data_IF_147580279306
#
_entry.id   IF_147580279306
#
_cell.length_a   1.000
_cell.length_b   1.000
_cell.length_c   1.000
_cell.angle_alpha   90.00
_cell.angle_beta   90.00
_cell.angle_gamma   90.00
#
_symmetry.space_group_name_H-M   'P 1'
#
loop_
_entity.id
_entity.type
_entity.pdbx_description
1 polymer ?
#
# COMPACT_ATOMS: atom_id res chain seq x y z
N UNK A 1 -49.01 47.78 31.06
CA UNK A 1 -50.15 47.93 31.77
C UNK A 1 -49.79 46.81 32.65
N UNK A 2 -49.68 47.40 34.07
CA UNK A 2 -49.81 46.52 35.70
C UNK A 2 -49.06 45.61 35.97
N UNK A 3 -48.13 45.87 36.42
CA UNK A 3 -48.20 46.23 38.33
C UNK A 3 -49.15 45.13 39.13
N UNK A 4 -48.11 44.74 40.10
CA UNK A 4 -48.65 44.03 41.65
C UNK A 4 -47.46 43.10 42.05
N UNK A 5 -45.74 43.30 42.61
CA UNK A 5 -46.62 44.01 43.91
C UNK A 5 -46.40 43.08 45.31
N UNK A 6 -45.87 42.32 46.07
CA UNK A 6 -45.70 42.48 47.55
C UNK A 6 -44.98 41.27 47.77
N UNK A 7 -43.56 41.19 48.37
CA UNK A 7 -43.41 41.91 49.69
C UNK A 7 -43.91 40.43 50.86
N UNK A 8 -42.77 39.94 51.65
CA UNK A 8 -42.62 39.17 52.95
C UNK A 8 -41.78 37.94 52.79
N UNK A 9 -40.60 37.85 53.82
CA UNK A 9 -40.27 38.37 54.79
C UNK A 9 -39.38 37.44 55.39
N UNK A 10 -38.01 38.00 56.64
CA UNK A 10 -37.46 37.21 56.79
C UNK A 10 -37.84 35.99 57.37
N UNK A 11 -36.82 35.15 57.67
CA UNK A 11 -36.09 34.13 59.10
C UNK A 11 -35.01 33.47 58.69
N UNK A 12 -34.12 34.21 59.98
CA UNK A 12 -32.89 33.73 59.97
C UNK A 12 -32.81 32.14 60.18
N UNK A 13 -31.94 31.45 59.91
CA UNK A 13 -31.33 30.60 60.67
C UNK A 13 -29.62 30.56 60.02
N UNK A 14 -28.58 30.94 61.08
CA UNK A 14 -27.07 30.32 61.06
C UNK A 14 -27.57 28.78 61.34
N UNK A 15 -26.32 28.01 60.82
CA UNK A 15 -25.69 26.61 61.14
C UNK A 15 -24.94 26.23 60.29
N UNK A 16 -23.57 26.58 61.06
CA UNK A 16 -22.28 26.62 60.65
C UNK A 16 -21.51 25.30 60.62
N UNK A 17 -21.39 24.75 59.55
CA UNK A 17 -20.46 23.58 59.23
C UNK A 17 -19.36 23.67 58.26
N UNK A 18 -18.34 23.96 58.46
CA UNK A 18 -17.56 23.84 57.07
C UNK A 18 -17.18 22.44 57.01
N UNK A 19 -17.14 22.33 55.40
CA UNK A 19 -16.43 21.05 55.22
C UNK A 19 -15.33 21.63 54.33
N UNK A 20 -14.58 22.02 54.31
CA UNK A 20 -13.24 22.07 53.03
C UNK A 20 -13.62 21.25 52.16
N UNK A 21 -13.50 21.28 51.53
CA UNK A 21 -13.31 20.16 49.68
C UNK A 21 -12.79 21.27 49.07
N UNK A 22 -11.68 20.95 49.25
CA UNK A 22 -10.81 21.38 47.92
C UNK A 22 -11.05 21.05 46.93
N UNK A 23 -11.93 21.38 45.63
CA UNK A 23 -12.33 20.97 44.61
C UNK A 23 -11.21 21.48 43.69
N UNK A 24 -10.20 20.91 43.54
CA UNK A 24 -8.85 21.26 42.12
C UNK A 24 -9.99 21.06 41.07
N UNK A 25 -10.45 22.11 40.79
CA UNK A 25 -11.11 21.99 39.57
C UNK A 25 -9.34 22.37 38.54
N UNK A 26 -9.31 21.45 38.14
CA UNK A 26 -8.36 21.13 36.45
C UNK A 26 -9.49 22.35 35.66
N UNK A 27 -9.34 23.20 35.44
CA UNK A 27 -9.53 24.04 34.29
C UNK A 27 -8.93 23.64 33.20
N UNK A 28 -9.26 22.08 32.64
CA UNK A 28 -8.65 22.06 31.46
C UNK A 28 -9.25 23.25 30.57
N UNK A 29 -7.95 23.61 29.90
CA UNK A 29 -8.10 24.91 29.05
C UNK A 29 -8.63 24.21 27.60
N UNK A 30 -10.20 24.36 27.62
CA UNK A 30 -10.67 23.93 26.26
C UNK A 30 -10.01 24.65 25.04
N UNK A 31 -8.65 24.42 24.52
CA UNK A 31 -8.53 25.10 23.27
C UNK A 31 -10.11 24.90 22.59
N UNK A 32 -10.42 26.17 22.03
CA UNK A 32 -11.53 26.30 21.36
C UNK A 32 -10.73 26.22 19.72
N UNK A 33 -10.88 25.32 19.03
CA UNK A 33 -10.48 25.21 18.01
C UNK A 33 -11.19 26.02 16.82
N UNK A 34 -10.82 26.93 16.02
CA UNK A 34 -11.72 27.95 15.02
C UNK A 34 -11.54 27.11 14.04
N UNK A 35 -11.99 26.22 13.42
CA UNK A 35 -12.41 25.61 12.38
C UNK A 35 -12.38 26.70 11.38
N UNK A 36 -12.97 27.65 11.14
CA UNK A 36 -12.58 28.50 10.05
C UNK A 36 -11.00 29.40 9.99
N UNK A 37 -10.03 28.46 10.32
CA UNK A 37 -8.80 29.60 10.07
C UNK A 37 -8.01 28.32 9.10
N UNK A 38 -8.71 26.94 9.00
CA UNK A 38 -8.18 25.96 7.75
C UNK A 38 -8.18 26.40 6.15
N UNK A 39 -7.02 27.43 6.19
CA UNK A 39 -6.55 27.72 4.48
C UNK A 39 -5.22 26.86 4.73
N UNK A 40 -5.16 25.98 3.57
CA UNK A 40 -4.52 24.95 3.38
C UNK A 40 -3.93 25.25 1.58
N UNK A 41 -2.43 25.91 1.59
CA UNK A 41 -2.01 26.60 0.13
C UNK A 41 -0.42 25.52 0.10
N UNK A 42 -0.35 25.38 -0.62
CA UNK A 42 1.21 24.94 -0.82
C UNK A 42 1.54 25.23 -2.40
N UNK A 43 2.50 25.42 -2.41
CA UNK A 43 3.46 25.86 -4.15
C UNK A 43 4.82 25.18 -4.29
N UNK A 44 4.09 24.28 -5.24
CA UNK A 44 5.96 23.48 -5.20
C UNK A 44 6.59 23.95 -6.47
N UNK A 45 7.60 24.32 -7.26
CA UNK A 45 8.56 24.81 -7.75
C UNK A 45 9.50 23.33 -7.73
N UNK A 46 9.53 23.21 -8.70
CA UNK A 46 10.71 21.81 -8.69
C UNK A 46 11.32 21.51 -10.75
N UNK A 47 12.33 21.75 -10.00
CA UNK A 47 13.69 21.92 -10.90
C UNK A 47 14.63 20.15 -11.11
N UNK A 48 14.17 19.18 -12.01
CA UNK A 48 14.74 17.70 -12.43
C UNK A 48 15.95 17.69 -13.65
N UNK A 49 17.08 17.39 -13.57
CA UNK A 49 17.55 16.88 -14.09
C UNK A 49 18.08 15.75 -14.14
N UNK A 50 17.43 14.75 -15.58
CA UNK A 50 18.17 13.37 -15.41
C UNK A 50 19.24 12.83 -16.81
N UNK A 51 20.15 12.13 -16.67
CA UNK A 51 20.92 12.24 -17.07
C UNK A 51 21.06 10.45 -17.40
N UNK A 52 21.14 9.73 -18.46
CA UNK A 52 21.10 8.64 -18.73
C UNK A 52 21.88 8.26 -19.54
N UNK A 53 22.94 7.12 -19.50
CA UNK A 53 23.81 6.29 -20.61
C UNK A 53 23.61 4.85 -20.09
N UNK A 54 23.26 4.13 -21.61
CA UNK A 54 22.98 2.42 -21.44
C UNK A 54 23.76 2.06 -22.49
N UNK A 55 25.02 1.11 -22.18
CA UNK A 55 25.43 0.86 -23.35
C UNK A 55 25.39 -0.84 -22.96
N UNK A 56 24.70 -1.15 -24.54
CA UNK A 56 24.32 -2.51 -24.51
C UNK A 56 24.98 -3.59 -25.75
N UNK A 57 24.85 -4.65 -25.90
CA UNK A 57 25.67 -5.57 -26.87
C UNK A 57 24.96 -6.68 -26.71
N UNK A 58 24.01 -6.80 -28.46
CA UNK A 58 22.77 -7.83 -27.94
C UNK A 58 23.49 -9.29 -29.34
N UNK A 59 22.74 -10.48 -29.84
CA UNK A 59 22.95 -11.11 -30.77
C UNK A 59 22.59 -10.48 -31.66
N UNK A 60 22.70 -11.07 -33.05
CA UNK A 60 22.10 -10.88 -34.21
C UNK A 60 20.71 -11.66 -34.39
N UNK A 61 19.70 -11.42 -33.83
CA UNK A 61 17.97 -12.69 -33.83
C UNK A 61 17.73 -13.16 -35.60
N UNK A 62 18.68 -12.14 -36.63
CA UNK A 62 18.41 -12.77 -38.02
C UNK A 62 18.36 -14.17 -38.66
N UNK A 63 19.22 -14.78 -37.73
CA UNK A 63 19.80 -15.90 -37.80
C UNK A 63 19.24 -17.05 -36.82
N UNK A 64 18.70 -18.04 -37.26
CA UNK A 64 18.17 -19.44 -36.37
C UNK A 64 19.01 -19.72 -35.06
N UNK A 65 19.35 -18.95 -34.25
CA UNK A 65 20.76 -18.71 -33.22
C UNK A 65 20.19 -19.70 -32.61
N UNK A 66 20.26 -20.77 -32.15
CA UNK A 66 20.39 -21.72 -30.57
C UNK A 66 20.69 -20.60 -29.40
N UNK A 67 21.46 -19.49 -29.74
CA UNK A 67 21.76 -18.79 -28.05
C UNK A 67 21.38 -17.37 -28.46
N UNK A 68 20.50 -16.43 -27.92
CA UNK A 68 20.45 -15.29 -28.00
C UNK A 68 20.88 -14.64 -26.49
N UNK A 69 21.27 -13.40 -26.68
CA UNK A 69 21.90 -12.92 -25.30
C UNK A 69 21.73 -11.45 -25.73
N UNK A 70 21.50 -10.62 -24.25
CA UNK A 70 21.80 -9.17 -24.85
C UNK A 70 22.81 -9.14 -22.99
N UNK A 71 23.85 -8.03 -22.99
CA UNK A 71 24.55 -7.72 -22.13
C UNK A 71 24.49 -6.53 -21.78
N UNK A 72 24.46 -5.32 -21.10
CA UNK A 72 24.86 -4.31 -20.78
C UNK A 72 25.13 -3.29 -18.98
N UNK A 73 25.51 -2.46 -19.68
CA UNK A 73 25.79 -1.45 -18.35
C UNK A 73 24.97 0.04 -18.54
N UNK A 74 24.44 -0.28 -17.41
CA UNK A 74 23.73 1.60 -16.93
C UNK A 74 24.44 2.37 -16.52
N UNK A 75 23.77 3.37 -16.34
CA UNK A 75 24.32 4.59 -15.40
C UNK A 75 23.22 5.70 -15.99
N UNK A 76 22.39 6.02 -14.37
CA UNK A 76 21.98 7.24 -14.44
C UNK A 76 21.94 8.15 -13.36
N UNK A 77 21.86 9.45 -13.51
CA UNK A 77 22.11 10.35 -12.58
C UNK A 77 20.73 11.03 -13.01
N UNK A 78 20.08 11.44 -11.46
CA UNK A 78 18.95 12.03 -11.39
C UNK A 78 19.55 13.29 -10.05
N UNK A 79 18.80 14.61 -10.57
CA UNK A 79 19.03 15.37 -9.73
C UNK A 79 17.63 16.31 -9.53
N UNK A 80 17.44 16.55 -8.46
CA UNK A 80 16.19 17.25 -8.12
C UNK A 80 16.16 18.59 -7.04
N UNK A 81 15.45 19.59 -7.52
CA UNK A 81 15.86 20.95 -6.63
C UNK A 81 14.20 21.41 -6.02
N UNK A 82 13.96 21.60 -4.99
CA UNK A 82 12.36 21.88 -4.91
C UNK A 82 12.69 23.09 -4.14
N UNK A 83 11.73 23.65 -4.53
CA UNK A 83 11.73 25.83 -3.80
C UNK A 83 10.12 25.58 -3.44
N UNK A 84 9.73 25.22 -2.48
CA UNK A 84 8.42 25.31 -1.86
C UNK A 84 7.62 26.56 -0.87
N UNK A 85 6.42 27.13 -0.67
CA UNK A 85 6.32 27.66 0.04
C UNK A 85 4.52 27.06 -0.03
N UNK A 86 4.43 27.11 1.25
CA UNK A 86 2.90 26.91 1.56
C UNK A 86 2.34 27.32 2.70
N UNK A 87 0.97 27.56 3.28
CA UNK A 87 0.53 27.43 4.58
C UNK A 87 0.23 25.63 5.12
N UNK A 88 0.89 25.22 6.09
CA UNK A 88 0.21 24.04 6.37
C UNK A 88 0.09 24.58 7.79
N UNK A 89 -1.27 24.14 8.00
CA UNK A 89 -1.51 24.15 9.37
C UNK A 89 -1.24 25.16 10.24
N UNK A 90 -2.92 26.72 9.90
CA UNK A 90 -3.21 27.66 10.64
C UNK A 90 -2.29 29.10 10.65
N UNK A 91 -1.62 29.08 9.28
CA UNK A 91 -0.73 30.24 8.78
C UNK A 91 0.60 29.98 9.25
N UNK A 92 1.52 28.97 9.63
CA UNK A 92 3.12 29.02 9.66
C UNK A 92 3.07 28.64 7.57
N UNK A 93 3.93 29.55 7.28
CA UNK A 93 4.86 29.24 6.43
C UNK A 93 5.57 28.56 6.08
N UNK A 94 5.83 27.51 5.53
CA UNK A 94 7.40 26.92 5.28
C UNK A 94 7.54 26.87 4.55
N UNK A 95 8.91 27.19 4.72
CA UNK A 95 9.62 27.37 3.06
C UNK A 95 10.50 25.90 3.11
N UNK A 96 10.01 24.92 2.11
CA UNK A 96 10.05 23.68 1.73
C UNK A 96 11.28 23.72 0.58
N UNK A 97 12.72 24.05 0.92
CA UNK A 97 13.59 24.05 -0.01
C UNK A 97 14.31 22.51 0.20
N UNK A 98 14.31 22.03 -0.91
CA UNK A 98 15.47 20.86 -0.82
C UNK A 98 16.01 20.33 -2.12
N UNK A 99 17.33 19.26 -1.73
CA UNK A 99 17.90 18.89 -2.84
C UNK A 99 17.65 17.52 -2.61
N UNK A 100 17.65 16.09 -3.98
CA UNK A 100 17.26 14.96 -3.85
C UNK A 100 18.01 14.60 -4.87
N UNK A 101 19.28 13.87 -5.23
CA UNK A 101 20.44 13.50 -6.14
C UNK A 101 20.31 11.60 -5.78
N UNK A 102 19.99 11.20 -6.97
CA UNK A 102 19.88 9.89 -7.08
C UNK A 102 21.57 9.54 -7.99
N UNK A 103 22.73 8.68 -8.08
CA UNK A 103 23.22 7.83 -8.95
C UNK A 103 23.38 6.21 -8.92
N UNK A 104 22.70 6.18 -9.95
CA UNK A 104 22.45 4.62 -10.69
C UNK A 104 23.58 4.26 -11.21
N UNK A 105 24.19 2.90 -10.80
CA UNK A 105 24.73 2.08 -11.70
C UNK A 105 24.34 0.76 -11.62
N UNK A 106 24.58 0.01 -13.01
CA UNK A 106 24.04 -1.38 -13.08
C UNK A 106 25.04 -1.89 -14.37
N UNK A 107 24.69 -2.94 -14.28
CA UNK A 107 25.43 -4.32 -15.32
C UNK A 107 23.95 -5.36 -14.99
N UNK A 108 23.92 -6.01 -16.33
CA UNK A 108 22.50 -6.66 -16.43
C UNK A 108 23.13 -7.81 -18.04
N UNK A 109 22.04 -8.67 -17.85
CA UNK A 109 22.19 -9.31 -18.88
C UNK A 109 20.51 -10.40 -18.99
N UNK A 110 21.00 -11.15 -20.17
CA UNK A 110 19.64 -12.41 -20.39
C UNK A 110 20.52 -12.85 -21.58
N UNK A 111 20.06 -14.36 -21.12
CA UNK A 111 20.67 -15.40 -22.49
C UNK A 111 19.71 -16.43 -22.26
N UNK A 112 19.41 -16.45 -23.69
CA UNK A 112 18.07 -17.27 -24.12
C UNK A 112 18.76 -18.56 -24.82
N UNK A 113 18.25 -19.64 -24.53
CA UNK A 113 18.40 -20.86 -25.14
C UNK A 113 17.54 -21.50 -25.87
N UNK A 114 17.42 -21.84 -27.49
CA UNK A 114 16.78 -22.01 -28.16
C UNK A 114 16.64 -23.74 -27.93
N UNK A 115 15.82 -24.52 -28.00
CA UNK A 115 15.77 -26.41 -28.01
C UNK A 115 14.82 -26.50 -29.48
N UNK A 116 15.62 -27.82 -29.84
CA UNK A 116 14.41 -28.27 -31.04
C UNK A 116 13.26 -28.24 -31.20
N UNK A 117 12.69 -28.68 -29.69
CA UNK A 117 11.33 -29.03 -29.81
C UNK A 117 10.69 -27.81 -29.30
N UNK A 118 10.95 -26.43 -29.83
CA UNK A 118 10.30 -25.53 -29.94
C UNK A 118 10.11 -24.90 -28.35
N UNK A 119 10.86 -25.37 -27.35
CA UNK A 119 11.16 -24.58 -26.02
C UNK A 119 12.66 -23.65 -26.13
N UNK A 120 12.39 -23.00 -25.34
CA UNK A 120 13.32 -21.58 -25.11
C UNK A 120 13.06 -21.83 -23.78
N UNK A 121 14.79 -21.72 -23.12
CA UNK A 121 15.20 -20.86 -21.46
C UNK A 121 15.82 -20.13 -21.59
N UNK A 122 15.27 -19.13 -20.56
CA UNK A 122 15.94 -17.85 -20.64
C UNK A 122 16.38 -17.98 -18.96
N UNK A 123 17.49 -17.37 -18.84
CA UNK A 123 18.15 -16.44 -17.41
C UNK A 123 18.34 -15.02 -17.75
N UNK A 124 17.64 -14.20 -16.83
CA UNK A 124 18.36 -12.74 -16.87
C UNK A 124 18.75 -12.90 -15.69
N UNK A 125 19.35 -11.74 -15.54
CA UNK A 125 20.46 -10.97 -14.49
C UNK A 125 20.27 -9.35 -14.14
N UNK A 126 20.46 -8.69 -13.00
CA UNK A 126 20.75 -7.32 -12.73
C UNK A 126 21.41 -7.48 -11.54
N UNK A 127 22.45 -5.97 -11.48
CA UNK A 127 23.10 -6.05 -10.49
C UNK A 127 23.13 -4.45 -9.99
N UNK A 128 23.00 -3.82 -9.22
CA UNK A 128 22.28 -2.41 -9.38
C UNK A 128 23.24 -1.56 -7.91
N UNK A 129 23.70 -0.75 -7.87
CA UNK A 129 23.83 -0.07 -6.98
C UNK A 129 23.59 1.41 -6.98
N UNK A 130 23.00 1.79 -5.87
CA UNK A 130 22.29 3.51 -5.82
C UNK A 130 22.65 4.16 -4.74
N UNK A 131 23.57 5.52 -4.86
CA UNK A 131 23.84 6.07 -3.95
C UNK A 131 22.59 7.28 -4.32
N UNK A 132 22.33 7.66 -3.00
CA UNK A 132 21.38 8.34 -2.69
C UNK A 132 21.83 9.75 -1.91
N UNK A 133 21.26 11.12 -2.26
CA UNK A 133 21.47 12.23 -1.03
C UNK A 133 20.71 13.12 -0.91
N UNK A 134 20.04 13.20 0.16
CA UNK A 134 18.95 14.50 0.40
C UNK A 134 19.09 15.68 1.15
N UNK A 135 19.13 16.63 0.87
CA UNK A 135 19.18 18.02 1.13
C UNK A 135 18.56 19.30 1.91
N UNK A 136 17.80 19.19 3.18
CA UNK A 136 17.12 19.76 3.28
C UNK A 136 17.96 21.22 3.83
N UNK A 137 17.32 22.37 2.88
CA UNK A 137 17.47 23.58 2.97
C UNK A 137 17.42 24.15 3.82
N UNK A 138 15.72 24.08 4.40
CA UNK A 138 15.00 24.93 5.65
C UNK A 138 16.30 25.03 6.50
N UNK A 139 15.46 25.73 7.76
CA UNK A 139 15.75 26.09 9.41
C UNK A 139 16.12 24.53 9.71
N UNK A 140 16.08 23.54 9.80
CA UNK A 140 16.95 22.28 10.37
C UNK A 140 18.07 21.85 9.26
N UNK A 141 18.31 22.16 7.81
CA UNK A 141 19.56 22.04 7.17
C UNK A 141 19.71 20.48 7.61
N UNK A 142 19.27 19.61 7.59
CA UNK A 142 19.92 18.09 7.75
C UNK A 142 19.58 17.36 6.35
N UNK A 143 21.32 17.31 6.25
CA UNK A 143 21.55 15.83 4.88
C UNK A 143 21.43 14.28 5.31
N UNK A 144 20.94 13.78 4.61
CA UNK A 144 21.14 12.37 4.61
C UNK A 144 21.62 11.43 3.24
N UNK A 145 22.35 10.99 3.31
CA UNK A 145 23.04 9.80 2.43
C UNK A 145 23.11 8.30 2.76
N UNK A 146 22.62 7.94 1.62
CA UNK A 146 22.43 6.44 1.76
C UNK A 146 23.67 5.75 0.73
N UNK A 147 24.87 5.26 1.13
CA UNK A 147 25.75 4.89 0.60
C UNK A 147 25.04 3.23 0.16
N UNK A 148 24.24 3.01 -1.05
CA UNK A 148 23.73 1.95 -1.05
C UNK A 148 24.36 0.60 -1.53
N UNK A 149 23.99 -0.51 -0.86
CA UNK A 149 24.49 -2.03 -1.53
C UNK A 149 23.81 -2.06 -2.57
N UNK A 150 24.44 -3.52 -3.29
CA UNK A 150 24.31 -4.08 -4.20
C UNK A 150 23.13 -4.53 -4.66
N UNK A 151 22.09 -4.20 -5.06
CA UNK A 151 21.09 -4.92 -5.25
C UNK A 151 20.84 -5.74 -6.84
N UNK A 152 20.42 -6.65 -6.39
CA UNK A 152 20.50 -8.29 -7.44
C UNK A 152 18.95 -8.46 -7.34
N UNK A 153 18.51 -8.90 -9.09
CA UNK A 153 17.53 -9.14 -9.67
C UNK A 153 18.10 -10.94 -10.54
N UNK A 154 17.26 -11.40 -10.01
CA UNK A 154 17.53 -12.66 -11.76
C UNK A 154 16.07 -13.36 -12.03
N UNK A 155 15.80 -13.25 -13.15
CA UNK A 155 15.01 -14.65 -13.51
C UNK A 155 15.52 -15.64 -14.10
N UNK A 156 14.64 -16.62 -14.03
CA UNK A 156 14.84 -17.75 -15.03
C UNK A 156 13.02 -18.28 -15.65
N UNK A 157 13.26 -18.35 -17.10
CA UNK A 157 12.06 -18.72 -17.05
C UNK A 157 11.91 -19.98 -18.56
N UNK A 158 11.10 -20.75 -18.36
CA UNK A 158 11.03 -21.73 -19.52
C UNK A 158 9.59 -21.25 -20.22
N UNK A 159 10.11 -21.42 -21.60
CA UNK A 159 8.66 -21.31 -22.36
C UNK A 159 8.53 -22.40 -23.34
N UNK A 160 7.40 -22.96 -23.55
CA UNK A 160 7.57 -24.02 -24.99
C UNK A 160 6.08 -24.03 -25.96
N UNK A 161 6.34 -24.04 -26.74
CA UNK A 161 5.12 -23.75 -27.78
C UNK A 161 5.13 -25.61 -28.26
N UNK A 162 4.22 -26.23 -27.52
CA UNK A 162 3.64 -27.71 -28.15
C UNK A 162 2.84 -27.65 -29.19
N UNK A 163 2.23 -26.30 -30.07
CA UNK A 163 1.40 -25.91 -31.26
C UNK A 163 1.40 -24.92 -31.13
N UNK A 164 1.55 -24.31 -32.22
CA UNK A 164 1.54 -22.91 -33.27
C UNK A 164 1.02 -21.83 -32.79
N UNK A 165 -0.67 -22.32 -31.90
CA UNK A 165 -1.45 -21.95 -31.97
C UNK A 165 -1.74 -21.70 -30.13
N UNK A 166 -0.06 -22.67 -29.57
CA UNK A 166 -0.79 -23.12 -28.26
C UNK A 166 1.04 -22.58 -27.46
N UNK A 167 0.61 -21.77 -26.58
CA UNK A 167 2.79 -21.53 -26.11
C UNK A 167 1.94 -21.44 -24.20
N UNK A 168 2.97 -22.78 -23.80
CA UNK A 168 3.07 -22.10 -22.23
C UNK A 168 4.40 -21.69 -21.56
N UNK A 169 4.21 -20.72 -20.55
CA UNK A 169 5.55 -20.31 -19.73
C UNK A 169 5.28 -20.31 -18.35
N UNK A 170 6.34 -20.53 -17.68
CA UNK A 170 6.80 -20.44 -16.27
C UNK A 170 7.89 -19.90 -16.04
N UNK A 171 8.22 -18.82 -15.05
CA UNK A 171 9.23 -18.14 -14.51
C UNK A 171 8.71 -18.31 -13.60
N UNK A 172 10.06 -18.25 -12.70
CA UNK A 172 10.68 -17.75 -11.34
C UNK A 172 11.72 -16.47 -11.45
N UNK A 173 11.00 -15.49 -10.33
CA UNK A 173 11.93 -14.13 -10.53
C UNK A 173 12.25 -13.71 -9.34
N UNK A 174 13.22 -12.99 -8.96
CA UNK A 174 13.38 -12.81 -7.64
C UNK A 174 14.32 -11.22 -8.53
N UNK A 175 13.18 -9.81 -7.45
CA UNK A 175 13.40 -8.27 -7.88
C UNK A 175 13.06 -7.60 -7.08
N UNK A 176 13.70 -6.39 -6.79
CA UNK A 176 13.53 -5.79 -5.69
C UNK A 176 12.55 -4.04 -6.10
N UNK A 177 12.55 -3.46 -4.99
CA UNK A 177 11.99 -2.01 -5.30
C UNK A 177 13.30 -1.66 -3.99
N UNK A 178 13.92 -0.50 -4.57
CA UNK A 178 15.08 0.06 -3.90
C UNK A 178 14.85 0.74 -2.58
N UNK A 179 16.06 1.02 -1.48
CA UNK A 179 15.88 1.57 -0.68
C UNK A 179 15.69 2.96 -0.37
N UNK A 180 15.40 3.78 0.18
CA UNK A 180 15.11 5.21 0.03
C UNK A 180 14.89 5.85 1.01
N UNK A 181 14.79 7.53 0.58
CA UNK A 181 15.07 8.41 1.25
C UNK A 181 13.30 9.33 1.25
N UNK A 182 12.49 8.97 2.78
CA UNK A 182 11.64 10.36 3.10
C UNK A 182 11.95 11.72 2.82
N UNK A 183 11.50 12.59 2.15
CA UNK A 183 11.47 13.58 1.59
C UNK A 183 10.42 14.45 2.28
N UNK A 184 10.69 14.41 3.43
CA UNK A 184 9.90 15.04 4.49
C UNK A 184 11.02 15.80 5.79
N UNK A 185 11.14 17.07 5.96
CA UNK A 185 12.14 17.54 6.82
C UNK A 185 11.74 17.43 8.45
N UNK A 186 10.69 17.13 8.76
CA UNK A 186 10.16 16.62 9.76
C UNK A 186 10.19 15.17 10.39
N UNK A 187 10.59 14.52 9.39
CA UNK A 187 11.30 12.85 10.01
C UNK A 187 12.07 12.64 10.55
N UNK A 188 12.73 12.33 11.71
CA UNK A 188 14.29 11.71 12.09
C UNK A 188 14.51 10.40 12.24
N UNK A 189 15.44 9.88 12.96
CA UNK A 189 15.80 8.89 13.10
C UNK A 189 15.69 7.41 11.91
N UNK A 190 14.49 6.44 12.34
CA UNK A 190 14.51 5.18 10.90
C UNK A 190 13.53 5.47 10.07
N UNK A 191 12.61 6.75 10.67
CA UNK A 191 11.69 7.45 9.78
C UNK A 191 12.18 7.71 8.40
N UNK A 192 13.61 8.36 8.80
CA UNK A 192 13.66 9.09 7.41
C UNK A 192 14.51 8.29 6.15
N UNK A 193 14.46 7.50 6.31
CA UNK A 193 14.94 5.89 5.38
C UNK A 193 13.84 4.61 5.56
N UNK A 194 13.86 4.11 4.36
CA UNK A 194 12.91 3.17 4.07
C UNK A 194 13.93 1.82 3.52
N UNK A 195 13.81 0.57 3.71
CA UNK A 195 15.00 -0.44 3.06
C UNK A 195 14.29 -0.56 1.73
N UNK A 196 15.09 -1.54 1.12
CA UNK A 196 15.05 -2.00 0.03
C UNK A 196 13.78 -2.94 0.39
N UNK A 197 12.99 -3.66 -1.07
CA UNK A 197 11.65 -4.37 -0.78
C UNK A 197 12.59 -5.81 -1.75
N UNK A 198 12.11 -6.77 -1.33
CA UNK A 198 12.46 -8.14 -1.95
C UNK A 198 11.51 -8.66 -2.59
N UNK A 199 10.92 -9.34 -3.58
CA UNK A 199 9.82 -10.04 -3.97
C UNK A 199 10.57 -11.08 -4.94
N UNK A 200 9.72 -12.11 -4.63
CA UNK A 200 10.04 -13.31 -4.93
C UNK A 200 8.84 -14.16 -5.86
N UNK A 201 8.48 -13.99 -7.42
CA UNK A 201 7.77 -14.34 -8.28
C UNK A 201 7.60 -15.56 -8.89
N UNK A 202 6.59 -16.66 -8.59
CA UNK A 202 6.35 -17.84 -9.50
C UNK A 202 5.10 -17.30 -10.25
N UNK A 203 5.04 -17.65 -11.61
CA UNK A 203 4.34 -17.18 -12.39
C UNK A 203 4.07 -18.78 -13.37
N UNK A 204 3.50 -19.07 -13.73
CA UNK A 204 2.53 -19.98 -15.03
C UNK A 204 1.35 -20.13 -15.72
N UNK A 205 1.72 -19.75 -16.87
CA UNK A 205 0.47 -19.61 -17.83
C UNK A 205 0.67 -20.37 -18.97
N UNK A 206 -1.00 -20.00 -19.67
CA UNK A 206 -1.10 -20.47 -21.53
C UNK A 206 -1.85 -19.56 -22.04
N UNK A 207 -0.78 -19.47 -23.30
CA UNK A 207 -1.57 -18.63 -24.25
C UNK A 207 -2.28 -19.30 -25.70
N UNK A 208 -3.72 -19.02 -25.74
CA UNK A 208 -4.11 -20.04 -26.89
C UNK A 208 -4.93 -19.39 -28.15
N UNK A 209 -4.11 -19.64 -29.15
CA UNK A 209 -4.75 -18.38 -30.15
C UNK A 209 -5.47 -19.67 -31.22
N UNK A 210 -6.73 -18.86 -31.92
CA UNK A 210 -7.60 -19.60 -33.02
C UNK A 210 -7.93 -18.81 -33.83
N UNK A 211 -8.28 -19.10 -34.98
CA UNK A 211 -8.86 -18.10 -36.18
C UNK A 211 -9.85 -17.21 -35.15
N UNK A 212 -10.68 -17.68 -34.24
CA UNK A 212 -11.62 -16.61 -33.98
C UNK A 212 -11.95 -16.14 -32.16
N UNK A 213 -10.31 -16.85 -31.42
CA UNK A 213 -9.92 -16.80 -30.20
C UNK A 213 -9.15 -16.38 -30.01
N UNK A 214 -8.55 -15.97 -28.77
CA UNK A 214 -7.58 -15.59 -28.23
C UNK A 214 -7.43 -15.56 -26.75
N UNK A 215 -7.19 -16.50 -25.96
CA UNK A 215 -7.22 -16.82 -24.86
C UNK A 215 -5.94 -16.53 -23.97
N UNK A 216 -5.56 -16.24 -23.05
CA UNK A 216 -4.54 -15.91 -21.78
C UNK A 216 -5.03 -16.22 -20.66
N UNK A 217 -4.02 -16.60 -20.22
CA UNK A 217 -4.56 -17.27 -18.31
C UNK A 217 -3.34 -17.37 -17.97
N UNK A 218 -2.80 -17.11 -16.57
CA UNK A 218 -2.01 -16.92 -15.90
C UNK A 218 -2.37 -17.16 -14.15
N UNK A 219 -1.58 -18.08 -13.90
CA UNK A 219 -1.60 -18.48 -12.27
C UNK A 219 -0.29 -17.73 -11.82
N UNK A 220 -0.14 -16.97 -10.23
CA UNK A 220 0.85 -16.67 -9.88
C UNK A 220 1.22 -17.02 -8.26
N UNK A 221 2.30 -16.68 -7.66
CA UNK A 221 2.13 -17.04 -6.10
C UNK A 221 3.47 -15.45 -6.18
N UNK A 222 3.19 -14.51 -5.42
CA UNK A 222 4.27 -13.72 -4.76
C UNK A 222 4.54 -13.09 -3.40
N UNK A 223 5.59 -13.70 -3.33
CA UNK A 223 6.17 -13.17 -1.61
C UNK A 223 6.86 -12.01 -1.86
N UNK A 224 6.75 -10.97 -0.56
CA UNK A 224 7.23 -9.88 -0.01
C UNK A 224 8.21 -9.60 1.08
N UNK A 225 9.22 -9.69 1.20
CA UNK A 225 9.95 -9.32 2.13
C UNK A 225 10.03 -8.03 2.23
N UNK A 226 10.06 -7.17 3.71
CA UNK A 226 10.04 -5.60 3.69
C UNK A 226 9.30 -4.84 2.91
N UNK A 227 8.16 -5.48 2.29
CA UNK A 227 6.94 -4.32 1.96
C UNK A 227 7.19 -3.57 2.08
N UNK A 228 7.08 -2.17 1.00
CA UNK A 228 7.12 -0.65 1.40
C UNK A 228 5.47 -0.56 1.45
N UNK A 229 5.21 0.21 2.38
CA UNK A 229 3.87 1.01 2.57
C UNK A 229 3.78 2.19 2.99
N UNK A 230 3.04 3.28 2.63
CA UNK A 230 2.99 4.96 2.88
C UNK A 230 1.90 4.99 4.54
N UNK A 231 1.95 5.42 4.99
CA UNK A 231 1.69 5.62 6.22
C UNK A 231 1.68 7.29 6.50
N UNK A 232 0.93 7.52 8.03
CA UNK A 232 1.17 9.12 8.61
C UNK A 232 1.37 9.06 9.65
N UNK A 233 1.93 9.96 10.76
CA UNK A 233 1.96 9.85 11.78
C UNK A 233 1.94 11.68 12.10
N UNK A 234 1.27 12.10 13.73
CA UNK A 234 1.14 12.90 14.00
C UNK A 234 2.25 13.52 15.00
N UNK A 235 2.77 14.37 14.11
CA UNK A 235 4.07 14.92 14.91
C UNK A 235 3.73 15.81 16.18
N UNK A 236 2.87 15.99 16.06
CA UNK A 236 2.42 16.97 17.06
C UNK A 236 0.97 16.85 18.49
N UNK A 237 0.81 16.11 19.06
CA UNK A 237 -0.65 15.67 19.67
C UNK A 237 -1.10 17.01 20.20
N UNK A 238 -0.73 17.99 20.20
CA UNK A 238 -1.10 19.13 20.70
C UNK A 238 -1.94 20.15 19.27
N UNK A 239 -1.54 19.16 17.80
CA UNK A 239 -2.21 20.14 16.49
C UNK A 239 -2.46 18.94 15.70
N UNK A 240 -3.61 18.44 16.07
CA UNK A 240 -4.45 17.52 15.12
C UNK A 240 -4.28 17.52 13.58
N UNK A 241 -3.18 18.10 13.09
CA UNK A 241 -2.72 19.07 11.71
C UNK A 241 -1.79 18.96 11.17
N UNK A 242 -0.85 18.35 12.53
CA UNK A 242 0.75 18.14 12.35
C UNK A 242 1.14 16.59 11.89
N UNK A 243 0.33 16.31 10.56
CA UNK A 243 1.25 14.77 10.11
C UNK A 243 2.21 14.83 9.05
N UNK A 244 3.11 13.81 9.32
CA UNK A 244 4.05 13.68 7.79
C UNK A 244 3.23 12.65 7.44
N UNK A 245 3.45 12.44 6.37
CA UNK A 245 3.30 11.07 5.72
C UNK A 245 5.08 10.26 5.04
N UNK A 246 4.75 9.45 5.38
CA UNK A 246 6.32 9.04 4.76
C UNK A 246 5.93 7.20 4.63
N UNK A 247 7.21 6.63 4.10
CA UNK A 247 7.37 5.24 3.53
C UNK A 247 7.73 4.53 4.60
N UNK A 248 7.18 3.06 5.06
CA UNK A 248 7.82 2.17 5.97
C UNK A 248 7.84 0.91 5.31
N UNK A 249 8.70 -0.17 6.09
CA UNK A 249 8.39 -1.54 5.82
C UNK A 249 7.61 -2.01 6.39
N UNK A 250 6.97 -2.94 5.72
CA UNK A 250 6.40 -4.14 6.49
C UNK A 250 7.28 -5.70 6.95
N UNK A 251 6.80 -6.58 7.39
CA UNK A 251 7.95 -7.49 7.99
C UNK A 251 8.04 -8.74 6.76
N UNK A 252 6.92 -8.52 6.00
CA UNK A 252 6.59 -9.57 4.68
C UNK A 252 4.91 -9.50 4.51
N UNK A 253 4.87 -9.90 3.28
CA UNK A 253 3.40 -9.82 2.53
C UNK A 253 3.75 -11.23 1.50
N UNK A 254 2.16 -11.48 1.44
CA UNK A 254 2.27 -12.09 -0.22
C UNK A 254 0.37 -12.05 -1.01
N UNK A 255 1.26 -12.36 -2.61
CA UNK A 255 -0.18 -12.36 -2.70
C UNK A 255 -0.23 -13.54 -3.87
N UNK A 256 -1.46 -14.11 -4.41
CA UNK A 256 -1.66 -15.29 -5.07
C UNK A 256 -3.03 -14.88 -5.56
N UNK A 257 -2.57 -15.48 -7.39
CA UNK A 257 -4.04 -15.42 -7.95
C UNK A 257 -3.85 -15.54 -9.16
N UNK A 258 -5.02 -15.22 -9.89
CA UNK A 258 -5.01 -15.69 -11.23
C UNK A 258 -5.60 -14.57 -12.29
N UNK A 259 -5.10 -14.51 -13.74
CA UNK A 259 -5.25 -13.41 -14.82
C UNK A 259 -6.07 -14.10 -15.97
N UNK A 260 -6.96 -13.84 -16.22
CA UNK A 260 -7.32 -14.63 -17.65
C UNK A 260 -7.87 -13.22 -18.78
N UNK A 261 -7.31 -13.21 -19.56
CA UNK A 261 -7.79 -12.77 -20.90
C UNK A 261 -8.48 -13.29 -22.22
N UNK A 262 -9.45 -12.77 -22.45
CA UNK A 262 -9.97 -13.47 -24.14
C UNK A 262 -10.76 -12.47 -25.41
N UNK A 263 -10.44 -12.75 -26.08
CA UNK A 263 -11.00 -12.51 -27.00
C UNK A 263 -11.71 -13.26 -28.35
N UNK A 264 -13.11 -12.89 -28.51
CA UNK A 264 -13.83 -14.27 -28.84
C UNK A 264 -14.58 -13.43 -30.12
N UNK A 265 -13.96 -13.91 -31.40
CA UNK A 265 -15.08 -13.14 -32.64
C UNK A 265 -15.99 -14.29 -32.63
N UNK A 266 -17.60 -14.11 -32.80
CA UNK A 266 -18.65 -14.85 -32.86
C UNK A 266 -18.78 -14.87 -33.71
N UNK A 267 -19.06 -13.75 -34.72
CA UNK A 267 -19.05 -13.20 -36.08
C UNK A 267 -18.06 -12.22 -36.42
N UNK A 268 -18.00 -12.52 -37.92
CA UNK A 268 -17.26 -11.04 -38.59
C UNK A 268 -17.60 -9.49 -38.00
N UNK A 269 -18.59 -9.60 -37.39
CA UNK A 269 -19.06 -8.21 -37.16
C UNK A 269 -19.70 -8.21 -35.39
N UNK A 270 -19.58 -9.70 -34.68
CA UNK A 270 -19.34 -9.47 -33.36
C UNK A 270 -18.29 -10.38 -32.70
N UNK A 271 -17.53 -9.10 -31.57
CA UNK A 271 -16.64 -9.59 -30.70
C UNK A 271 -16.73 -9.52 -29.45
N UNK A 272 -16.43 -10.08 -28.27
CA UNK A 272 -16.83 -10.19 -27.37
C UNK A 272 -15.16 -10.24 -26.40
N UNK A 273 -14.95 -9.33 -25.82
CA UNK A 273 -13.94 -9.23 -24.99
C UNK A 273 -14.33 -9.50 -23.30
N UNK A 274 -13.20 -10.24 -22.62
CA UNK A 274 -13.24 -10.52 -21.10
C UNK A 274 -11.79 -10.64 -20.49
N UNK A 275 -12.32 -10.11 -19.34
CA UNK A 275 -10.89 -10.00 -18.67
C UNK A 275 -11.53 -10.18 -17.02
N UNK A 276 -10.80 -11.35 -16.22
CA UNK A 276 -10.83 -11.22 -15.09
C UNK A 276 -9.70 -11.65 -14.45
N UNK A 277 -9.63 -11.00 -13.11
CA UNK A 277 -8.38 -10.86 -12.32
C UNK A 277 -9.25 -11.47 -10.52
N UNK A 278 -8.38 -12.26 -10.55
CA UNK A 278 -8.70 -13.25 -8.65
C UNK A 278 -7.70 -12.97 -7.56
N UNK A 279 -7.54 -12.51 -6.83
CA UNK A 279 -6.56 -12.23 -5.79
C UNK A 279 -6.90 -12.09 -4.47
N UNK A 280 -5.70 -12.89 -3.70
CA UNK A 280 -5.99 -12.75 -2.41
C UNK A 280 -4.32 -12.39 -2.21
N UNK A 281 -4.13 -11.05 -0.89
CA UNK A 281 -3.21 -10.36 -0.43
C UNK A 281 -3.13 -10.28 0.60
N UNK A 282 -1.82 -10.41 1.50
CA UNK A 282 -1.80 -10.46 3.19
C UNK A 282 -0.23 -9.84 3.50
N UNK A 283 -0.59 -8.38 4.08
CA UNK A 283 0.54 -7.61 4.26
C UNK A 283 1.35 -7.80 6.28
N UNK A 284 1.57 -8.59 6.09
CA UNK A 284 2.50 -8.63 7.95
C UNK A 284 2.96 -7.53 8.44
N UNK A 285 2.61 -6.50 8.95
CA UNK A 285 2.48 -5.32 9.37
C UNK A 285 3.83 -5.50 10.91
N UNK A 286 4.91 -4.77 10.86
CA UNK A 286 5.19 -4.69 11.88
C UNK A 286 4.80 -4.44 13.45
N UNK A 287 4.98 -5.08 14.49
CA UNK A 287 4.19 -4.80 15.48
C UNK A 287 4.99 -3.38 16.19
N UNK A 288 4.41 -2.50 16.43
CA UNK A 288 4.43 -1.46 17.24
C UNK A 288 4.99 -1.75 18.15
N UNK A 289 6.44 -1.64 18.38
CA UNK A 289 7.37 -1.62 19.81
C UNK A 289 7.39 -0.82 20.42
N UNK A 290 6.06 0.03 21.16
CA UNK A 290 5.79 0.72 22.31
C UNK A 290 5.86 0.12 23.32
N UNK A 291 6.87 0.81 23.92
CA UNK A 291 7.75 1.29 24.82
C UNK A 291 8.24 0.27 25.77
N UNK A 292 9.78 0.20 24.85
CA UNK A 292 11.40 0.06 26.11
C UNK A 292 10.75 0.48 27.46
N UNK A 293 10.12 -0.63 28.38
CA UNK A 293 10.02 -0.25 29.81
C UNK A 293 11.42 -0.42 29.78
N UNK A 294 12.59 0.48 29.90
CA UNK A 294 13.84 0.72 30.66
C UNK A 294 13.62 0.64 32.75
N UNK A 295 13.13 -0.73 32.89
CA UNK A 295 13.72 -1.06 34.23
C UNK A 295 14.56 -1.32 34.66
N UNK A 296 15.41 -0.31 34.39
CA UNK A 296 16.58 -0.76 35.18
C UNK A 296 16.85 -1.59 36.92
N UNK A 297 16.83 -2.96 36.76
CA UNK A 297 16.97 -3.81 37.96
C UNK A 297 19.09 -3.10 38.06
N UNK A 298 18.98 -2.27 39.25
CA UNK A 298 19.74 -2.34 39.73
C UNK A 298 19.82 -3.02 41.11
N UNK A 299 20.28 -3.91 41.26
CA UNK A 299 20.68 -5.11 41.64
C UNK A 299 21.89 -4.75 42.43
N UNK A 300 22.35 -4.05 43.59
CA UNK A 300 23.68 -3.92 43.64
C UNK A 300 23.45 -5.09 44.53
N UNK A 301 24.68 -5.71 44.59
CA UNK A 301 25.52 -6.85 45.45
C UNK A 301 26.15 -6.44 46.43
N UNK A 302 25.19 -6.95 47.35
CA UNK A 302 25.48 -6.82 48.98
C UNK A 302 25.84 -8.46 49.13
N UNK A 303 27.42 -8.07 49.44
CA UNK A 303 27.91 -9.68 50.25
C UNK A 303 27.40 -9.59 51.82
N UNK A 304 26.79 -10.63 52.17
CA UNK A 304 26.85 -11.00 53.61
C UNK A 304 27.08 -12.63 53.68
N UNK A 305 28.39 -12.93 54.32
CA UNK A 305 28.89 -14.14 54.80
C UNK A 305 28.37 -13.54 55.95
N UNK A 306 27.26 -15.17 56.54
CA UNK A 306 27.16 -15.42 57.82
C UNK A 306 26.96 -17.27 57.72
N UNK A 307 27.62 -17.84 58.15
CA UNK A 307 27.94 -19.44 58.63
C UNK A 307 26.92 -19.64 59.81
N UNK A 308 26.26 -20.99 59.66
CA UNK A 308 25.72 -21.69 60.94
C UNK A 308 24.39 -22.28 60.59
N UNK A 309 24.36 -23.91 60.28
CA UNK A 309 24.68 -24.90 61.49
C UNK A 309 23.62 -26.01 61.12
N UNK A 310 24.40 -27.02 61.05
CA UNK A 310 23.29 -28.68 61.51
C UNK A 310 21.98 -28.61 62.43
N UNK A 311 21.30 -28.98 62.13
CA UNK A 311 20.50 -30.00 63.17
C UNK A 311 19.37 -31.03 62.08
N UNK A 312 20.05 -32.46 62.33
CA UNK A 312 18.83 -33.38 61.54
C UNK A 312 18.06 -33.47 62.71
N UNK A 313 16.85 -34.25 62.07
CA UNK A 313 15.80 -34.83 62.42
C UNK A 313 14.88 -35.46 61.19
N UNK A 314 15.34 -37.10 61.79
CA UNK A 314 13.94 -38.21 61.26
C UNK A 314 12.81 -37.93 62.19
N UNK A 315 11.75 -38.34 61.26
CA UNK A 315 10.81 -38.86 61.67
C UNK A 315 9.59 -39.20 60.70
N UNK A 316 9.31 -39.95 60.31
CA UNK A 316 8.40 -41.51 60.06
C UNK A 316 7.01 -41.17 60.44
N UNK A 317 6.54 -41.97 59.74
CA UNK A 317 4.61 -42.43 59.38
C UNK A 317 3.85 -41.25 59.23
N UNK A 318 2.49 -41.97 57.96
CA UNK A 318 2.42 -43.19 58.06
C UNK A 318 1.62 -43.34 56.43
N UNK A 319 1.34 -44.76 56.12
CA UNK A 319 0.01 -45.46 55.05
C UNK A 319 -1.75 -44.13 55.10
N UNK A 320 -2.39 -44.09 54.52
CA UNK A 320 -3.33 -44.14 54.46
C UNK A 320 -3.87 -44.10 53.09
N UNK A 321 -4.47 -45.57 52.92
CA UNK A 321 -5.38 -45.66 51.65
C UNK A 321 -6.62 -44.36 51.57
N UNK A 322 -7.31 -43.97 50.88
CA UNK A 322 -8.73 -43.96 50.53
C UNK A 322 -9.28 -43.64 48.42
N UNK A 323 -9.72 -44.92 48.24
CA UNK A 323 -10.46 -44.80 46.70
C UNK A 323 -11.29 -43.72 46.48
N UNK A 324 -11.15 -43.34 45.64
CA UNK A 324 -12.60 -43.34 44.34
C UNK A 324 -13.06 -41.84 43.69
N UNK A 325 -13.55 -41.91 43.05
CA UNK A 325 -14.25 -41.25 42.27
C UNK A 325 -14.13 -39.60 41.28
N UNK A 326 -14.53 -39.62 40.38
CA UNK A 326 -14.87 -38.36 39.62
C UNK A 326 -13.87 -38.13 38.12
N UNK A 327 -14.67 -38.72 37.23
CA UNK A 327 -14.59 -38.65 35.91
C UNK A 327 -15.49 -36.85 35.76
N UNK A 328 -14.61 -36.16 35.35
CA UNK A 328 -15.17 -35.28 34.27
C UNK A 328 -13.82 -34.32 33.75
N UNK A 329 -13.94 -34.03 32.55
CA UNK A 329 -13.80 -33.19 31.76
C UNK A 329 -12.31 -32.92 31.52
N UNK A 330 -11.70 -32.87 30.56
CA UNK A 330 -10.61 -32.82 29.84
C UNK A 330 -11.01 -31.23 28.72
N UNK A 331 -10.75 -29.92 29.60
CA UNK A 331 -10.47 -28.82 29.46
C UNK A 331 -9.28 -28.56 28.49
N UNK A 332 -9.65 -28.77 26.81
CA UNK A 332 -8.86 -28.56 26.23
C UNK A 332 -7.89 -26.85 26.41
N UNK A 333 -7.25 -26.78 27.10
CA UNK A 333 -6.24 -25.35 27.12
C UNK A 333 -5.33 -25.77 25.89
N UNK A 334 -6.49 -24.85 24.71
CA UNK A 334 -6.04 -24.63 23.58
C UNK A 334 -4.70 -23.80 24.09
N UNK A 335 -3.04 -24.04 23.26
CA UNK A 335 -1.87 -23.61 23.86
C UNK A 335 -2.43 -22.08 22.89
N UNK A 336 -3.22 -21.20 23.40
CA UNK A 336 -3.29 -19.70 22.60
C UNK A 336 -1.61 -19.45 22.71
N UNK A 337 -0.94 -19.65 22.06
CA UNK A 337 0.81 -19.08 21.71
C UNK A 337 0.25 -17.73 21.69
N UNK A 338 0.52 -17.13 22.78
CA UNK A 338 0.55 -15.39 22.68
C UNK A 338 1.72 -15.22 21.84
N UNK A 339 1.36 -14.88 20.41
CA UNK A 339 2.23 -14.02 19.32
C UNK A 339 1.74 -12.57 19.33
N UNK A 340 2.07 -12.40 20.47
CA UNK A 340 1.74 -10.63 20.87
C UNK A 340 3.05 -10.37 19.85
N UNK A 341 2.31 -9.31 18.53
CA UNK A 341 2.96 -8.15 18.18
C UNK A 341 2.86 -8.27 16.11
N UNK A 342 1.86 -8.86 15.58
CA UNK A 342 2.24 -8.92 14.58
C UNK A 342 0.41 -8.82 13.82
N UNK A 343 0.47 -7.62 13.07
CA UNK A 343 -0.92 -7.16 13.00
C UNK A 343 -0.86 -7.50 11.37
N UNK A 344 -1.65 -8.54 10.95
CA UNK A 344 -1.76 -8.96 9.57
C UNK A 344 -3.16 -7.86 9.12
N UNK A 345 -2.45 -7.56 8.21
CA UNK A 345 -3.90 -6.60 7.37
C UNK A 345 -3.73 -6.76 5.90
N UNK A 346 -4.88 -6.47 4.87
CA UNK A 346 -4.87 -6.82 3.72
C UNK A 346 -4.01 -5.98 3.18
N UNK A 347 -3.59 -5.95 2.16
CA UNK A 347 -2.76 -4.66 0.90
C UNK A 347 -3.71 -4.18 0.49
N UNK A 348 -3.32 -2.54 0.51
CA UNK A 348 -4.39 -1.10 0.10
C UNK A 348 -4.42 -1.44 -0.88
N UNK A 349 -5.71 -1.03 -1.82
CA UNK A 349 -6.20 -0.89 -2.72
C UNK A 349 -5.86 -2.35 -3.55
N UNK A 350 -6.01 -3.40 -2.84
CA UNK A 350 -6.06 -4.50 -3.69
C UNK A 350 -7.57 -5.65 -3.55
N UNK A 351 -8.12 -5.40 -4.72
CA UNK A 351 -9.53 -6.37 -4.74
C UNK A 351 -9.30 -7.32 -4.95
N UNK A 352 -10.11 -8.26 -4.11
CA UNK A 352 -10.04 -10.24 -4.61
C UNK A 352 -10.85 -10.15 -5.69
N UNK A 353 -11.65 -9.94 -6.27
CA UNK A 353 -11.72 -9.54 -7.54
C UNK A 353 -12.05 -8.56 -8.61
N UNK A 354 -11.50 -8.57 -10.06
CA UNK A 354 -12.39 -7.70 -11.04
C UNK A 354 -12.62 -8.27 -11.78
N UNK A 355 -13.36 -7.88 -13.14
CA UNK A 355 -13.63 -7.80 -14.31
C UNK A 355 -13.86 -6.65 -15.11
N UNK A 356 -13.94 -7.34 -16.66
CA UNK A 356 -14.24 -6.77 -17.80
C UNK A 356 -15.06 -7.13 -18.99
N UNK A 357 -16.35 -7.40 -19.06
CA UNK A 357 -16.74 -7.96 -20.18
C UNK A 357 -17.00 -6.52 -21.51
N UNK A 358 -16.88 -6.51 -22.52
CA UNK A 358 -17.05 -5.91 -23.38
C UNK A 358 -17.40 -6.81 -24.88
N UNK A 359 -18.74 -6.00 -25.08
CA UNK A 359 -19.13 -6.21 -26.51
C UNK A 359 -19.44 -5.58 -27.25
N UNK A 360 -18.66 -5.62 -28.66
CA UNK A 360 -18.56 -4.87 -29.96
C UNK A 360 -19.30 -5.58 -30.69
N UNK A 361 -20.13 -4.52 -31.44
CA UNK A 361 -20.44 -4.89 -32.70
C UNK A 361 -20.95 -3.99 -33.99
N UNK A 362 -20.14 -4.74 -34.97
CA UNK A 362 -19.75 -3.49 -36.57
C UNK A 362 -20.92 -3.76 -36.87
N UNK A 363 -21.73 -3.05 -36.95
CA UNK A 363 -22.91 -2.89 -37.55
C UNK A 363 -22.52 -2.86 -39.52
N UNK A 364 -21.96 -1.92 -39.68
CA UNK A 364 -21.11 -1.74 -41.05
C UNK A 364 -19.33 -0.86 -40.44
N UNK A 365 -18.67 -0.98 -41.84
CA UNK A 365 -17.39 -0.64 -41.39
C UNK A 365 -17.36 0.65 -41.05
N UNK A 366 -18.45 1.62 -41.29
CA UNK A 366 -18.25 2.91 -40.16
C UNK A 366 -19.23 3.25 -39.25
N UNK A 367 -19.65 2.08 -38.57
CA UNK A 367 -20.49 2.70 -37.71
C UNK A 367 -20.36 1.01 -36.61
N UNK A 368 -19.99 1.44 -35.12
CA UNK A 368 -20.08 0.04 -34.33
C UNK A 368 -20.43 0.59 -32.87
N UNK A 369 -21.10 -0.11 -32.25
CA UNK A 369 -21.56 -0.10 -30.82
C UNK A 369 -20.51 -1.07 -30.25
N UNK A 370 -20.26 -0.38 -28.65
CA UNK A 370 -19.44 -1.41 -27.66
C UNK A 370 -20.22 -0.85 -26.80
N UNK A 371 -20.29 -1.91 -25.52
CA UNK A 371 -21.31 -2.16 -24.32
C UNK A 371 -19.93 -2.73 -23.59
N UNK A 372 -20.03 -2.33 -22.52
CA UNK A 372 -18.93 -2.74 -21.52
C UNK A 372 -19.57 -2.74 -20.15
N UNK A 373 -19.62 -4.03 -19.81
CA UNK A 373 -19.68 -4.03 -17.80
C UNK A 373 -18.72 -4.50 -17.31
N UNK A 374 -18.44 -3.76 -16.33
CA UNK A 374 -17.16 -3.86 -15.33
C UNK A 374 -17.18 -3.79 -13.76
N UNK A 375 -16.10 -4.45 -13.62
CA UNK A 375 -16.87 -4.76 -11.66
C UNK A 375 -15.37 -4.99 -11.11
N UNK A 376 -15.58 -4.28 -9.69
CA UNK A 376 -14.68 -4.83 -8.66
C UNK A 376 -15.12 -4.96 -7.63
N UNK A 377 -14.40 -5.70 -6.40
CA UNK A 377 -14.79 -6.31 -4.97
C UNK A 377 -14.06 -4.77 -4.64
N UNK A 378 -14.45 -4.61 -3.19
CA UNK A 378 -14.30 -4.23 -1.99
C UNK A 378 -12.68 -4.41 -1.72
N UNK A 379 -12.06 -3.26 -1.42
CA UNK A 379 -10.92 -3.38 -0.70
C UNK A 379 -10.49 -2.30 0.05
N UNK A 380 -9.35 -2.39 1.09
CA UNK A 380 -8.83 -1.60 2.10
C UNK A 380 -8.37 -0.13 1.41
N UNK A 381 -8.43 0.53 2.13
CA UNK A 381 -7.96 2.32 1.41
C UNK A 381 -6.44 1.97 2.22
N UNK A 382 -5.96 2.06 3.20
CA UNK A 382 -4.82 1.55 3.81
C UNK A 382 -4.70 0.89 4.54
N UNK A 383 -3.61 0.13 4.49
CA UNK A 383 -2.77 -1.29 5.38
C UNK A 383 -2.77 -1.24 6.91
N UNK A 384 -2.91 0.28 7.01
CA UNK A 384 -3.06 -0.03 8.69
C UNK A 384 -3.84 0.46 9.06
N UNK A 385 -5.21 1.04 8.64
CA UNK A 385 -6.38 0.67 9.21
C UNK A 385 -7.73 -0.33 7.93
N UNK A 386 -7.56 -1.50 8.03
CA UNK A 386 -7.84 -2.37 7.13
C UNK A 386 -9.82 -2.35 7.82
N UNK A 387 -9.71 -1.54 8.73
CA UNK A 387 -11.45 -1.69 9.11
C UNK A 387 -12.13 -0.39 7.91
N UNK A 388 -11.04 -0.08 7.21
CA UNK A 388 -12.06 0.89 6.49
C UNK A 388 -11.95 0.43 4.62
N UNK A 389 -12.81 0.41 4.53
CA UNK A 389 -13.01 -0.64 3.11
C UNK A 389 -14.01 0.27 2.00
N UNK A 390 -13.73 -0.07 0.98
CA UNK A 390 -14.70 0.21 -0.19
C UNK A 390 -15.23 -0.73 -0.64
N UNK A 391 -17.23 0.00 -1.17
CA UNK A 391 -18.12 -1.27 -1.14
C UNK A 391 -18.09 -1.64 -2.85
N UNK A 392 -17.92 -3.10 -2.56
CA UNK A 392 -17.78 -3.79 -4.38
C UNK A 392 -18.94 -2.64 -5.00
N UNK A 393 -18.11 -2.38 -6.64
CA UNK A 393 -19.37 -1.71 -7.23
C UNK A 393 -19.35 -2.66 -9.13
N UNK A 394 -19.89 -1.87 -9.44
CA UNK A 394 -20.41 -2.32 -11.19
C UNK A 394 -20.53 -1.24 -12.52
N UNK A 395 -20.00 -1.12 -13.32
CA UNK A 395 -20.15 0.08 -14.01
C UNK A 395 -20.67 -0.44 -15.51
N UNK A 396 -22.11 0.19 -15.82
CA UNK A 396 -22.11 -0.33 -17.72
C UNK A 396 -21.30 0.86 -18.21
N UNK A 397 -20.95 0.92 -19.29
CA UNK A 397 -20.77 2.11 -20.34
C UNK A 397 -21.39 1.24 -21.88
N UNK A 398 -21.38 2.47 -22.30
CA UNK A 398 -21.65 2.53 -23.66
C UNK A 398 -21.38 3.03 -24.77
N UNK A 399 -20.80 3.16 -25.93
CA UNK A 399 -19.87 3.24 -27.01
C UNK A 399 -20.53 3.63 -28.29
N UNK A 400 -20.99 4.93 -29.31
CA UNK A 400 -21.34 4.63 -30.37
C UNK A 400 -20.55 5.16 -31.14
N UNK A 401 -20.43 4.58 -32.25
CA UNK A 401 -19.15 5.48 -33.21
C UNK A 401 -19.67 5.50 -34.64
N UNK A 402 -19.21 6.51 -35.20
CA UNK A 402 -19.92 6.57 -36.70
C UNK A 402 -19.38 7.65 -37.51
N UNK A 403 -18.59 6.96 -38.46
CA UNK A 403 -17.64 7.32 -39.37
C UNK A 403 -18.73 7.69 -40.97
N UNK A 404 -18.32 9.34 -41.09
CA UNK A 404 -18.98 9.82 -42.47
C UNK A 404 -17.63 10.79 -43.15
N UNK A 405 -17.44 10.16 -44.25
CA UNK A 405 -16.32 10.92 -44.40
C UNK A 405 -15.02 11.11 -44.02
N UNK A 406 -15.04 12.47 -44.35
CA UNK A 406 -13.68 12.77 -43.21
C UNK A 406 -14.24 13.13 -41.65
N UNK A 407 -15.22 13.09 -41.63
CA UNK A 407 -15.88 13.30 -39.76
C UNK A 407 -15.88 12.22 -39.25
N UNK A 408 -15.48 11.70 -37.92
CA UNK A 408 -16.08 10.68 -36.85
C UNK A 408 -16.69 11.51 -36.04
N UNK A 409 -18.24 10.83 -35.61
CA UNK A 409 -19.16 11.36 -34.46
C UNK A 409 -18.70 10.34 -33.36
N UNK A 410 -18.59 10.18 -31.96
CA UNK A 410 -18.77 9.33 -31.42
C UNK A 410 -19.87 9.78 -29.92
N UNK A 411 -20.57 8.60 -29.90
CA UNK A 411 -21.45 9.20 -28.87
C UNK A 411 -21.14 8.22 -27.49
N UNK A 412 -21.18 8.87 -25.82
CA UNK A 412 -20.91 8.09 -24.92
C UNK A 412 -22.09 8.26 -24.25
N UNK A 413 -21.78 7.02 -23.11
CA UNK A 413 -22.61 7.00 -21.91
C UNK A 413 -22.19 5.94 -20.74
N UNK A 414 -21.60 6.79 -19.62
CA UNK A 414 -20.18 6.30 -19.10
C UNK A 414 -21.12 6.22 -17.54
N UNK A 415 -20.69 4.77 -16.62
CA UNK A 415 -21.91 4.72 -15.57
C UNK A 415 -23.06 4.68 -15.54
N UNK A 416 -23.77 4.27 -16.79
CA UNK A 416 -24.98 4.05 -16.52
C UNK A 416 -26.08 4.34 -15.54
N UNK A 417 -25.94 3.37 -14.87
CA UNK A 417 -26.50 2.76 -13.54
C UNK A 417 -26.55 4.16 -12.71
N UNK A 418 -25.40 5.00 -12.87
CA UNK A 418 -25.32 6.24 -11.92
C UNK A 418 -24.53 5.17 -10.57
N UNK A 419 -23.92 4.54 -10.47
CA UNK A 419 -23.45 3.83 -9.36
C UNK A 419 -22.28 4.95 -8.74
N UNK A 420 -22.73 4.86 -7.53
CA UNK A 420 -21.69 5.39 -6.49
C UNK A 420 -20.73 4.50 -5.34
N UNK A 421 -19.54 5.31 -6.11
CA UNK A 421 -18.77 3.78 -5.88
C UNK A 421 -17.33 4.69 -5.23
N UNK A 422 -16.36 5.00 -4.47
CA UNK A 422 -15.16 5.29 -3.84
C UNK A 422 -13.78 4.92 -4.39
N UNK A 423 -12.98 5.86 -4.78
CA UNK A 423 -11.58 5.42 -5.47
C UNK A 423 -10.69 5.65 -5.01
N UNK A 424 -10.84 6.43 -3.81
CA UNK A 424 -9.88 6.60 -2.42
C UNK A 424 -10.49 6.72 -1.44
N UNK A 425 -9.77 6.25 -0.44
CA UNK A 425 -10.61 7.10 1.14
C UNK A 425 -9.03 7.23 1.69
N UNK A 426 -9.36 8.37 2.86
CA UNK A 426 -8.20 9.04 3.55
C UNK A 426 -8.94 8.84 4.78
N UNK A 427 -7.32 8.51 5.84
CA UNK A 427 -8.01 8.39 7.08
C UNK A 427 -7.41 9.72 7.75
N UNK A 428 -8.24 10.43 8.59
CA UNK A 428 -7.79 12.04 9.70
C UNK A 428 -8.73 12.12 10.51
N UNK A 429 -8.00 12.39 11.37
CA UNK A 429 -8.76 12.98 12.82
C UNK A 429 -8.66 14.60 12.72
N UNK A 430 -8.91 15.24 11.44
CA UNK A 430 -9.59 16.80 10.92
C UNK A 430 -10.55 18.11 11.97
N UNK A 431 -11.41 16.72 12.20
CA UNK A 431 -12.97 17.88 12.57
C UNK A 431 -13.00 17.51 14.30
N UNK A 432 -12.84 18.29 15.15
CA UNK A 432 -13.00 18.02 16.44
C UNK A 432 -14.56 16.95 17.30
N UNK A 433 -14.41 16.26 17.68
CA UNK A 433 -13.63 15.75 19.04
C UNK A 433 -11.87 15.22 18.63
N UNK A 434 -11.35 14.94 17.22
CA UNK A 434 -10.49 14.59 16.49
C UNK A 434 -10.07 13.27 16.77
N UNK A 435 -10.82 12.60 16.55
CA UNK A 435 -11.29 11.15 16.07
C UNK A 435 -11.49 10.81 14.69
N UNK A 436 -10.32 9.62 14.24
CA UNK A 436 -10.30 9.49 13.06
C UNK A 436 -11.20 9.17 12.22
N UNK A 437 -11.46 9.20 10.61
CA UNK A 437 -12.81 9.70 10.11
C UNK A 437 -12.29 9.15 8.55
N UNK A 438 -12.86 8.44 8.22
CA UNK A 438 -12.53 8.18 6.83
C UNK A 438 -13.73 9.26 5.81
N UNK A 439 -12.47 9.83 5.07
CA UNK A 439 -12.72 10.70 3.78
C UNK A 439 -12.80 10.23 2.57
N UNK A 440 -13.66 10.00 1.97
CA UNK A 440 -14.00 9.34 0.33
C UNK A 440 -13.92 9.80 -0.73
N UNK A 441 -13.44 9.59 -1.73
CA UNK A 441 -12.85 10.08 -3.16
C UNK A 441 -13.57 9.17 -3.85
N UNK A 442 -14.96 9.55 -4.73
CA UNK A 442 -15.87 9.78 -5.40
C UNK A 442 -15.43 9.23 -6.70
N UNK A 443 -15.86 8.42 -7.44
CA UNK A 443 -15.57 8.10 -9.08
C UNK A 443 -16.76 9.01 -9.91
N UNK A 444 -16.38 9.62 -10.99
CA UNK A 444 -17.41 10.02 -11.86
C UNK A 444 -18.75 9.30 -11.71
N UNK A 445 -19.60 10.20 -11.83
CA UNK A 445 -21.18 10.03 -11.69
C UNK A 445 -21.83 9.47 -13.21
N UNK A 446 -22.86 9.14 -13.86
CA UNK A 446 -23.35 9.25 -14.90
C UNK A 446 -22.95 10.28 -15.78
N UNK A 447 -22.45 10.31 -16.74
CA UNK A 447 -21.89 11.11 -18.17
C UNK A 447 -22.16 10.52 -19.12
N UNK A 448 -22.95 11.46 -19.99
CA UNK A 448 -23.55 11.23 -21.04
C UNK A 448 -22.93 12.56 -22.00
N UNK A 449 -22.06 12.19 -23.31
CA UNK A 449 -21.67 13.17 -24.21
C UNK A 449 -21.38 12.63 -25.66
N UNK A 450 -20.90 13.59 -26.48
CA UNK A 450 -20.67 13.47 -27.76
C UNK A 450 -19.16 13.87 -28.03
N UNK A 451 -18.64 13.25 -28.91
CA UNK A 451 -17.33 14.12 -29.67
C UNK A 451 -17.05 14.23 -31.33
N UNK A 452 -16.72 15.03 -31.53
CA UNK A 452 -16.25 15.24 -33.26
C UNK A 452 -15.44 15.30 -33.65
N UNK A 453 -14.26 14.44 -34.52
CA UNK A 453 -13.18 14.83 -34.88
C UNK A 453 -13.53 15.04 -36.34
N UNK A 454 -12.89 15.48 -37.13
CA UNK A 454 -12.45 15.87 -38.48
C UNK A 454 -11.21 15.84 -38.97
N UNK A 455 -10.94 14.79 -39.92
CA UNK A 455 -9.83 14.47 -40.20
C UNK A 455 -9.78 15.35 -41.70
N UNK A 456 -8.70 15.76 -41.83
CA UNK A 456 -8.42 17.11 -43.36
C UNK A 456 -6.87 16.17 -44.19
#
# INVERSE_FOLDING_TARGET
>A
DDDHGDDHGDDDHDDDHGDDHDDDHHDEEHVEFDARTYDFFDSFDRDIDTRTVDFRLRSNSANDNRFDYVIGMYHSSYEEKTDGAGYIFGGSATDLASGYDITSKSVYGELAVNFDNNSTLSFGFRSEKRDMLYDDFNNRSASFEIDGDFDNSFKVSYELHPAQNLHWFTYYARGYHPAGINQNPYLEGDEKTYDAEIYHDVTTGVRWYTDNMKLSTSLFYLEHDGHIYETSEQLDPMNPNAFAFFKKNADSGYEYGSETMGEFRITDKFTINATLGLLSSEVELGGHDEHGDEHGDEHGDDDHDEDHGDDDHDEDHGDDDHDDHGDDGHDDHGDEDDHAGHAHGKKAHSPNWNYSLSFNYDFTVNNSLMIELSGKDGFVFDSAHDEYESEPYHLLNAYYNHSINQFDLGFYAKNILDESYADRGFIFALEPPFEEKLYKSFGPPREIGMSLTYSF
#
